data_IF_554620390761
#
_entry.id   IF_554620390761
#
_cell.length_a   1.000
_cell.length_b   1.000
_cell.length_c   1.000
_cell.angle_alpha   90.00
_cell.angle_beta   90.00
_cell.angle_gamma   90.00
#
_symmetry.space_group_name_H-M   'P 1'
#
loop_
_entity.id
_entity.type
_entity.pdbx_description
1 polymer ?
#
# COMPACT_ATOMS: atom_id res chain seq x y z
N UNK A 1 2.60 20.42 -15.21
CA UNK A 1 3.17 19.56 -15.66
C UNK A 1 3.64 18.87 -14.26
N UNK A 2 3.72 17.39 -14.11
CA UNK A 2 4.17 16.84 -13.71
C UNK A 2 5.66 16.10 -13.51
N UNK A 3 6.83 17.23 -14.42
CA UNK A 3 7.47 16.78 -14.79
C UNK A 3 9.17 16.99 -13.94
N UNK A 4 8.98 18.19 -13.01
CA UNK A 4 9.75 17.96 -12.07
C UNK A 4 9.88 16.86 -10.53
N UNK A 5 8.94 15.69 -10.71
CA UNK A 5 8.58 14.74 -9.68
C UNK A 5 10.01 13.63 -9.51
N UNK A 6 10.72 13.79 -8.43
CA UNK A 6 11.58 13.47 -8.35
C UNK A 6 11.48 11.49 -7.50
N UNK A 7 10.41 11.35 -6.84
CA UNK A 7 9.70 10.72 -5.89
C UNK A 7 8.64 10.73 -6.21
N UNK A 8 7.70 9.15 -6.19
CA UNK A 8 6.49 8.82 -5.87
C UNK A 8 6.82 7.66 -5.11
N UNK A 9 4.80 7.85 -4.10
CA UNK A 9 4.48 7.24 -3.04
C UNK A 9 3.66 6.57 -3.43
N UNK A 10 3.55 5.15 -2.87
CA UNK A 10 2.26 4.46 -3.15
C UNK A 10 2.01 3.80 -1.78
N UNK A 11 1.14 4.62 -1.28
CA UNK A 11 0.45 4.25 0.24
C UNK A 11 -0.48 3.47 0.40
N UNK A 12 -0.46 2.21 1.20
CA UNK A 12 -1.45 1.46 1.45
C UNK A 12 -2.45 1.19 0.13
N UNK A 13 -1.62 0.39 -0.44
CA UNK A 13 -1.69 0.14 -2.15
C UNK A 13 -2.67 -1.04 -2.44
N UNK A 14 -2.69 -1.91 -1.26
CA UNK A 14 -4.09 -2.83 -1.13
C UNK A 14 -5.24 -2.43 -1.28
N UNK A 15 -5.38 -1.21 -0.18
CA UNK A 15 -6.79 -0.37 0.05
C UNK A 15 -6.88 -0.05 -1.50
N UNK A 16 -5.85 1.26 -1.84
CA UNK A 16 -6.29 1.27 -3.35
C UNK A 16 -6.77 0.38 -3.71
N UNK A 17 -6.44 -0.61 -3.97
CA UNK A 17 -6.74 -1.71 -5.47
C UNK A 17 -8.67 -2.05 -5.11
N UNK A 18 -8.60 -1.95 -3.28
CA UNK A 18 -9.73 -2.08 -2.64
C UNK A 18 -10.94 -1.33 -3.34
N UNK A 19 -10.89 -0.08 -3.51
CA UNK A 19 -11.08 0.77 -3.72
C UNK A 19 -11.80 1.23 -5.39
N UNK A 20 -10.56 0.53 -6.10
CA UNK A 20 -10.58 0.38 -7.89
C UNK A 20 -9.55 1.53 -8.11
N UNK A 21 -8.92 2.07 -7.57
CA UNK A 21 -7.98 3.32 -7.82
C UNK A 21 -6.88 2.97 -8.44
N UNK A 22 -6.87 1.46 -8.84
CA UNK A 22 -6.06 0.68 -10.16
C UNK A 22 -5.66 1.90 -11.42
N UNK A 23 -7.00 2.47 -11.88
CA UNK A 23 -7.28 2.69 -13.15
C UNK A 23 -6.87 4.18 -13.55
N UNK A 24 -7.01 5.00 -11.99
CA UNK A 24 -6.55 5.85 -11.91
C UNK A 24 -4.97 6.06 -11.84
N UNK A 25 -4.06 4.94 -11.07
CA UNK A 25 -2.89 4.87 -10.73
C UNK A 25 -2.04 4.43 -12.66
N UNK A 26 -3.44 3.78 -13.39
CA UNK A 26 -2.61 3.63 -14.48
C UNK A 26 -2.55 4.40 -15.79
N UNK A 27 -3.42 5.44 -15.04
CA UNK A 27 -3.55 7.21 -15.95
C UNK A 27 -2.39 8.01 -15.30
N UNK A 28 -2.09 7.88 -14.17
CA UNK A 28 -1.22 9.08 -13.59
C UNK A 28 0.28 8.47 -13.56
N UNK A 29 0.73 7.45 -13.09
CA UNK A 29 1.91 7.01 -13.32
C UNK A 29 2.77 7.56 -14.68
N UNK A 30 2.04 6.83 -15.66
CA UNK A 30 2.79 7.84 -17.22
C UNK A 30 3.03 9.15 -17.09
N UNK A 31 2.13 10.14 -16.31
CA UNK A 31 2.37 11.30 -16.42
C UNK A 31 3.36 11.87 -15.46
N UNK A 32 4.10 11.12 -14.86
CA UNK A 32 5.61 11.00 -13.74
C UNK A 32 6.87 10.62 -15.08
N UNK A 33 7.93 11.38 -14.07
CA UNK A 33 9.16 11.35 -14.92
C UNK A 33 9.53 9.80 -15.00
N UNK A 34 10.11 9.59 -16.36
CA UNK A 34 10.66 8.18 -15.94
C UNK A 34 11.40 7.93 -14.75
N UNK A 35 12.48 8.53 -14.81
CA UNK A 35 13.71 8.68 -14.05
C UNK A 35 12.78 9.08 -12.71
N UNK A 36 12.80 8.56 -11.80
CA UNK A 36 12.29 8.63 -10.39
C UNK A 36 12.28 7.21 -9.66
N UNK A 37 12.36 7.94 -7.82
CA UNK A 37 12.17 6.96 -7.05
C UNK A 37 11.10 6.40 -7.37
N UNK A 38 10.39 5.11 -7.27
CA UNK A 38 9.22 4.92 -6.53
C UNK A 38 9.01 4.00 -5.41
N UNK A 39 8.15 4.92 -4.41
CA UNK A 39 8.60 3.65 -2.80
C UNK A 39 6.67 2.78 -3.00
N UNK A 40 6.34 1.74 -2.77
CA UNK A 40 5.02 0.98 -2.63
C UNK A 40 5.17 0.24 -1.00
N UNK A 41 4.13 0.82 -0.36
CA UNK A 41 3.72 0.18 0.91
C UNK A 41 2.66 -0.24 0.75
N UNK A 42 2.26 -1.63 1.52
CA UNK A 42 1.03 -1.96 1.36
C UNK A 42 1.07 -3.25 2.58
N UNK A 43 0.29 -3.49 3.21
CA UNK A 43 0.31 -4.49 4.37
C UNK A 43 -0.27 -5.75 3.91
N UNK A 44 -0.37 -5.87 2.75
CA UNK A 44 -0.83 -7.22 1.93
C UNK A 44 -0.16 -7.18 0.76
N UNK A 45 0.42 -8.31 0.00
CA UNK A 45 0.91 -8.43 -1.30
C UNK A 45 0.14 -9.40 -1.60
N UNK A 46 -0.98 -9.10 -2.66
CA UNK A 46 -1.75 -10.12 -3.52
C UNK A 46 -0.91 -9.93 -4.88
N UNK A 47 -1.24 -10.60 -6.00
CA UNK A 47 -0.62 -10.74 -7.00
C UNK A 47 -0.93 -9.31 -8.21
N UNK A 48 -1.89 -8.34 -7.96
CA UNK A 48 -2.14 -7.30 -8.39
C UNK A 48 -1.07 -6.10 -8.06
N UNK A 49 -0.80 -6.36 -6.85
CA UNK A 49 0.02 -5.24 -6.16
C UNK A 49 1.39 -5.50 -6.30
N UNK A 50 2.05 -6.92 -6.28
CA UNK A 50 3.18 -7.44 -6.97
C UNK A 50 3.35 -7.23 -8.79
N UNK A 51 2.48 -6.69 -9.33
CA UNK A 51 2.35 -6.20 -10.66
C UNK A 51 2.78 -4.41 -10.85
N UNK A 52 2.13 -4.06 -9.73
CA UNK A 52 1.76 -2.80 -9.86
C UNK A 52 4.10 -2.68 -9.11
N UNK A 53 4.37 -2.60 -8.52
CA UNK A 53 5.64 -2.75 -7.93
C UNK A 53 6.38 -3.14 -9.82
N UNK A 54 6.63 -3.82 -10.10
CA UNK A 54 7.03 -4.95 -11.19
C UNK A 54 6.83 -3.17 -12.15
N UNK A 55 5.91 -2.58 -12.20
CA UNK A 55 5.39 -2.11 -13.17
C UNK A 55 5.95 -0.38 -13.73
N UNK A 56 6.10 -0.07 -12.07
CA UNK A 56 6.06 1.22 -11.54
C UNK A 56 7.51 1.05 -10.51
N UNK A 57 7.81 0.56 -10.19
CA UNK A 57 9.40 0.49 -9.59
C UNK A 57 10.73 0.47 -10.38
N UNK A 58 11.89 0.33 -10.42
CA UNK A 58 13.56 0.04 -11.40
C UNK A 58 13.87 -0.36 -10.38
N UNK A 59 14.14 -2.27 -10.88
CA UNK A 59 14.56 -3.01 -9.20
C UNK A 59 14.72 -2.30 -8.01
N UNK A 60 13.64 -2.81 -7.34
CA UNK A 60 13.12 -2.46 -5.89
C UNK A 60 13.78 -3.31 -5.26
N UNK A 61 14.39 -3.20 -4.05
CA UNK A 61 14.49 -3.20 -2.57
C UNK A 61 12.99 -3.99 -2.08
N UNK A 62 13.00 -5.40 -1.66
CA UNK A 62 12.01 -5.85 -0.87
C UNK A 62 12.39 -5.74 0.92
N UNK A 63 11.74 -5.04 1.62
CA UNK A 63 11.58 -5.15 2.78
C UNK A 63 10.48 -5.27 3.02
N UNK A 64 10.09 -6.61 4.24
CA UNK A 64 8.80 -6.94 4.75
C UNK A 64 9.17 -7.12 6.03
N UNK A 65 8.63 -6.88 6.85
CA UNK A 65 8.28 -7.56 8.17
C UNK A 65 7.87 -8.47 8.72
N UNK A 66 7.96 -9.69 8.88
CA UNK A 66 6.90 -10.53 9.91
C UNK A 66 5.84 -10.05 10.44
N UNK A 67 4.87 -10.23 10.00
CA UNK A 67 3.45 -10.10 11.26
C UNK A 67 4.31 -10.46 12.59
N UNK A 68 4.20 -9.40 13.20
CA UNK A 68 4.19 -9.35 14.59
C UNK A 68 3.36 -10.26 15.05
N UNK A 69 3.46 -11.43 15.98
CA UNK A 69 2.87 -12.79 16.01
C UNK A 69 2.07 -11.63 16.86
N UNK A 70 0.12 -12.02 16.43
CA UNK A 70 -1.11 -11.87 17.51
C UNK A 70 -1.18 -10.73 18.04
N UNK A 71 -0.92 -9.05 17.87
CA UNK A 71 -1.83 -8.12 18.79
C UNK A 71 -2.64 -8.36 19.76
N UNK A 72 -3.59 -9.11 19.56
CA UNK A 72 -4.53 -9.77 20.11
C UNK A 72 -4.02 -10.75 21.44
N UNK A 73 -2.99 -11.33 21.52
CA UNK A 73 -2.45 -11.92 23.13
C UNK A 73 -2.20 -11.25 24.15
N UNK A 74 -1.38 -9.82 23.41
CA UNK A 74 -0.91 -8.92 24.42
C UNK A 74 -2.15 -7.92 24.67
N UNK A 75 -3.16 -7.74 24.25
CA UNK A 75 -4.13 -6.98 24.60
C UNK A 75 -5.29 -7.43 25.42
N UNK A 76 -5.25 -6.81 27.07
CA UNK A 76 -6.25 -6.94 27.33
C UNK A 76 -7.95 -6.72 27.10
N UNK A 77 -8.59 -7.14 26.45
CA UNK A 77 -9.93 -7.00 25.78
C UNK A 77 -11.22 -6.98 27.10
N UNK A 78 -11.91 -6.52 27.75
CA UNK A 78 -13.04 -6.34 28.00
C UNK A 78 -14.34 -5.76 27.64
N UNK A 79 -15.35 -6.51 27.49
CA UNK A 79 -16.83 -6.20 27.15
C UNK A 79 -17.42 -6.39 28.12
N UNK A 80 -18.95 -5.41 28.14
CA UNK A 80 -19.41 -5.51 28.98
C UNK A 80 -21.11 -5.17 28.90
N UNK A 81 -21.61 -6.15 28.56
CA UNK A 81 -23.46 -5.67 28.16
C UNK A 81 -24.30 -5.20 28.76
N UNK A 82 -24.68 -4.10 28.60
CA UNK A 82 -25.45 -2.66 29.25
C UNK A 82 -27.00 -3.53 28.88
N UNK A 83 -27.90 -3.58 29.76
CA UNK A 83 -29.74 -3.91 29.73
C UNK A 83 -30.26 -2.95 29.48
N UNK A 84 -30.60 -2.04 28.30
CA UNK A 84 -31.18 -0.60 28.08
C UNK A 84 -32.98 -1.09 28.66
N UNK A 85 -33.59 -0.40 29.97
CA UNK A 85 -34.64 -0.26 30.56
C UNK A 85 -35.32 0.58 29.63
#
# INVERSE_FOLDING_TARGET
SLGAVEVAVLDEADQMLDLGFIHALRQLMPLLPRTRQTMLFSATMPKAIETLAKDYQNDPVRVAVTPVATTAERVAQVATYVRQS
#
